data_IF_204181151447
#
_entry.id   IF_204181151447
#
_cell.length_a   1.000
_cell.length_b   1.000
_cell.length_c   1.000
_cell.angle_alpha   90.00
_cell.angle_beta   90.00
_cell.angle_gamma   90.00
#
_symmetry.space_group_name_H-M   'P 1'
#
loop_
_entity.id
_entity.type
_entity.pdbx_description
1 polymer ?
#
# COMPACT_ATOMS: atom_id res chain seq x y z
N UNK A 1 26.43 0.23 -6.97
CA UNK A 1 25.09 -0.05 -6.39
C UNK A 1 24.97 -1.50 -6.91
N UNK A 2 24.90 -2.47 -6.04
CA UNK A 2 24.45 -3.61 -6.76
C UNK A 2 22.99 -3.55 -6.61
N UNK A 3 22.77 -4.19 -7.85
CA UNK A 3 21.13 -4.53 -7.93
C UNK A 3 20.55 -5.86 -7.43
N UNK A 4 19.22 -4.95 -6.40
CA UNK A 4 18.73 -6.25 -6.20
C UNK A 4 17.81 -7.55 -6.77
N UNK A 5 17.77 -8.18 -6.30
CA UNK A 5 16.81 -9.34 -7.11
C UNK A 5 15.66 -8.60 -7.37
N UNK A 6 14.84 -9.07 -9.01
CA UNK A 6 13.88 -8.54 -8.82
C UNK A 6 12.76 -9.23 -8.16
N UNK A 7 11.14 -8.89 -7.34
CA UNK A 7 10.41 -9.26 -7.07
C UNK A 7 9.80 -10.41 -8.21
N UNK A 8 8.65 -11.35 -7.44
CA UNK A 8 8.26 -12.34 -8.38
C UNK A 8 6.84 -12.41 -7.18
N UNK A 9 5.35 -12.92 -8.16
CA UNK A 9 4.40 -13.24 -7.64
C UNK A 9 5.00 -14.55 -6.17
N UNK A 10 4.26 -14.60 -5.18
CA UNK A 10 4.73 -15.42 -4.23
C UNK A 10 3.82 -15.73 -3.50
N UNK A 11 3.07 -17.11 -2.88
CA UNK A 11 2.66 -17.27 -1.83
C UNK A 11 2.69 -16.81 -0.42
N UNK A 12 1.91 -17.05 0.40
CA UNK A 12 1.91 -16.82 1.89
C UNK A 12 3.38 -17.50 2.59
N UNK A 13 4.09 -17.16 2.83
CA UNK A 13 5.42 -18.47 3.47
C UNK A 13 6.32 -19.13 1.99
N UNK A 14 6.05 -18.91 0.77
CA UNK A 14 6.65 -19.00 -0.06
C UNK A 14 7.64 -18.54 -0.25
N UNK A 15 9.26 -19.48 0.20
CA UNK A 15 10.28 -18.06 -0.69
C UNK A 15 10.52 -18.31 -2.30
N UNK A 16 11.02 -17.39 -2.72
CA UNK A 16 11.25 -17.08 -4.16
C UNK A 16 12.51 -18.31 -4.49
N UNK A 17 12.43 -18.96 -5.21
CA UNK A 17 13.68 -20.07 -6.09
C UNK A 17 14.57 -18.74 -7.62
N UNK A 18 15.57 -19.34 -6.48
CA UNK A 18 16.70 -18.80 -7.98
C UNK A 18 17.00 -16.86 -7.27
N UNK A 19 17.53 -16.36 -8.27
CA UNK A 19 17.79 -14.48 -8.01
C UNK A 19 16.26 -14.22 -8.51
N UNK A 20 16.05 -14.29 -7.26
CA UNK A 20 14.78 -13.14 -6.98
C UNK A 20 13.93 -13.26 -5.24
N UNK A 21 13.29 -12.38 -5.86
CA UNK A 21 12.61 -11.89 -4.18
C UNK A 21 11.18 -11.85 -4.16
N UNK A 22 10.87 -12.44 -3.04
CA UNK A 22 9.37 -13.16 -2.69
C UNK A 22 8.51 -11.86 -2.33
N UNK A 23 7.45 -11.85 -2.21
CA UNK A 23 6.49 -10.49 -1.23
C UNK A 23 6.54 -10.37 -0.22
N UNK A 24 6.38 -11.61 0.80
CA UNK A 24 7.23 -11.66 2.01
C UNK A 24 8.04 -10.87 2.41
N UNK A 25 8.99 -10.81 1.34
CA UNK A 25 10.15 -10.21 1.91
C UNK A 25 10.19 -8.60 1.63
N UNK A 26 9.69 -8.19 0.22
CA UNK A 26 8.75 -7.04 -0.19
C UNK A 26 8.00 -6.33 1.36
N UNK A 27 7.19 -7.43 1.81
CA UNK A 27 6.27 -7.06 3.07
C UNK A 27 7.71 -6.73 4.29
N UNK A 28 8.64 -7.61 4.78
CA UNK A 28 9.23 -7.25 5.48
C UNK A 28 9.62 -5.95 5.59
N UNK A 29 10.02 -5.64 4.11
CA UNK A 29 10.88 -3.98 4.05
C UNK A 29 10.30 -3.15 4.78
N UNK A 30 8.59 -3.08 4.56
CA UNK A 30 7.74 -2.06 5.41
C UNK A 30 7.90 -2.15 6.94
N UNK A 31 8.34 -3.29 7.44
CA UNK A 31 8.54 -3.47 9.23
C UNK A 31 9.73 -3.06 9.11
N UNK A 32 10.93 -3.14 8.34
CA UNK A 32 11.99 -2.92 9.02
C UNK A 32 11.87 -1.05 8.83
N UNK A 33 11.19 -0.77 7.28
CA UNK A 33 10.84 0.81 7.82
C UNK A 33 10.39 1.52 8.93
N UNK A 34 9.53 0.91 9.17
CA UNK A 34 8.90 1.22 10.73
C UNK A 34 9.99 1.21 11.62
N UNK A 35 10.55 0.14 11.77
CA UNK A 35 11.83 -0.04 13.23
C UNK A 35 12.75 1.43 12.45
N UNK A 36 13.22 1.93 11.72
CA UNK A 36 14.31 2.58 11.09
C UNK A 36 13.11 4.08 11.70
N UNK A 37 11.82 4.21 11.07
CA UNK A 37 11.35 5.29 11.85
C UNK A 37 11.26 5.85 13.20
N UNK A 38 11.14 4.40 14.10
CA UNK A 38 11.25 4.36 15.28
C UNK A 38 12.40 5.00 16.08
N UNK A 39 13.56 4.29 15.45
CA UNK A 39 15.04 4.70 15.73
C UNK A 39 15.70 6.36 15.08
N UNK A 40 14.68 6.61 14.30
CA UNK A 40 15.26 8.20 13.80
C UNK A 40 14.46 9.20 14.85
N UNK A 41 13.05 8.69 15.26
CA UNK A 41 11.96 9.49 16.22
C UNK A 41 13.11 9.82 17.65
N UNK A 42 13.55 8.55 17.77
CA UNK A 42 14.03 8.13 19.50
C UNK A 42 15.25 9.48 19.30
N UNK A 43 16.23 9.55 18.07
CA UNK A 43 17.15 10.20 18.22
C UNK A 43 17.00 11.72 17.85
N UNK A 44 15.48 12.09 17.18
CA UNK A 44 15.20 13.13 16.76
C UNK A 44 14.54 13.92 18.79
N UNK A 45 13.97 12.89 19.42
CA UNK A 45 13.80 13.25 20.78
C UNK A 45 14.59 13.47 21.85
N UNK A 46 15.94 13.18 21.74
CA UNK A 46 17.01 12.77 22.30
C UNK A 46 17.90 14.35 22.18
N UNK A 47 17.28 14.96 20.95
CA UNK A 47 18.34 16.36 20.55
C UNK A 47 17.41 17.03 20.63
N UNK A 48 16.34 16.93 21.01
CA UNK A 48 15.04 18.25 20.79
C UNK A 48 14.75 18.76 19.44
N UNK A 49 14.70 18.02 18.39
CA UNK A 49 14.52 17.85 17.58
C UNK A 49 13.36 17.80 16.77
N UNK A 50 12.57 18.21 15.68
CA UNK A 50 11.13 17.88 15.32
C UNK A 50 10.95 16.29 15.02
N UNK A 51 10.13 15.62 15.72
CA UNK A 51 10.21 14.61 15.39
C UNK A 51 9.34 14.01 14.22
N UNK A 52 9.67 12.94 13.18
CA UNK A 52 9.12 12.67 12.14
C UNK A 52 7.99 11.67 12.20
N UNK A 53 6.36 11.97 11.95
CA UNK A 53 5.59 10.76 12.25
C UNK A 53 5.41 10.00 10.60
N UNK A 54 6.19 10.63 9.92
CA UNK A 54 6.01 9.31 8.29
C UNK A 54 7.28 8.84 8.28
N UNK A 55 7.31 8.27 7.25
CA UNK A 55 8.27 8.09 6.94
C UNK A 55 8.89 8.55 5.38
N UNK A 56 9.85 9.40 5.99
CA UNK A 56 10.70 10.84 5.27
C UNK A 56 12.07 9.98 4.63
N UNK A 57 12.62 11.39 4.14
CA UNK A 57 13.65 11.25 3.62
C UNK A 57 14.95 11.07 4.21
N UNK A 58 14.99 11.20 5.64
CA UNK A 58 15.89 11.17 6.78
C UNK A 58 15.45 9.67 7.00
N UNK A 59 14.83 8.93 7.04
CA UNK A 59 14.36 7.13 7.33
C UNK A 59 15.26 6.92 6.47
N UNK A 60 14.77 6.67 5.00
CA UNK A 60 15.79 6.44 4.13
C UNK A 60 17.44 6.86 3.94
N UNK A 61 17.83 7.62 4.36
CA UNK A 61 19.63 8.29 4.82
C UNK A 61 19.63 7.28 6.02
N UNK A 62 18.98 7.31 7.35
CA UNK A 62 19.00 6.10 8.22
C UNK A 62 19.38 4.80 7.50
N UNK A 63 18.42 4.09 7.40
CA UNK A 63 18.58 3.23 6.53
C UNK A 63 19.60 2.64 6.05
N UNK A 64 20.21 3.49 4.78
CA UNK A 64 21.26 3.43 4.06
C UNK A 64 22.66 3.35 5.32
N UNK A 65 22.38 3.92 5.89
CA UNK A 65 23.36 4.46 7.29
C UNK A 65 23.82 3.42 8.28
N UNK A 66 22.30 2.69 8.28
CA UNK A 66 22.52 1.29 9.10
C UNK A 66 22.60 -0.29 8.28
N UNK A 67 22.87 0.34 6.95
CA UNK A 67 23.22 -1.06 6.24
C UNK A 67 22.39 -1.71 5.36
N UNK A 68 21.31 -1.33 5.45
CA UNK A 68 20.05 -1.50 5.00
C UNK A 68 19.70 -0.85 3.83
N UNK A 69 21.02 -0.94 2.43
CA UNK A 69 20.82 -0.34 1.10
C UNK A 69 19.85 -0.73 0.01
N UNK A 70 19.35 -2.17 0.71
CA UNK A 70 18.07 -2.45 -0.55
C UNK A 70 17.21 -1.92 -0.05
N UNK A 71 16.85 -0.66 1.57
CA UNK A 71 15.97 -0.33 1.21
C UNK A 71 16.12 1.62 0.53
N UNK A 72 15.07 1.74 -0.09
CA UNK A 72 14.88 2.95 -0.92
C UNK A 72 13.70 3.16 -1.40
N UNK A 73 13.42 4.70 -1.35
CA UNK A 73 12.48 5.32 -1.21
C UNK A 73 11.79 5.11 -2.96
N UNK A 74 11.93 5.09 -4.07
CA UNK A 74 11.29 4.57 -5.52
C UNK A 74 10.54 3.24 -5.07
N UNK A 75 11.74 2.42 -4.93
CA UNK A 75 11.09 0.65 -4.39
C UNK A 75 9.84 1.01 -3.56
N UNK A 76 9.69 1.31 -2.11
CA UNK A 76 8.75 1.57 -0.98
C UNK A 76 7.87 2.15 -1.64
N UNK A 77 7.79 3.58 -2.34
CA UNK A 77 6.73 4.06 -2.68
C UNK A 77 6.24 3.41 -3.99
N UNK A 78 6.63 2.81 -4.62
CA UNK A 78 6.33 1.85 -5.40
C UNK A 78 5.17 0.52 -5.19
N UNK A 79 5.05 0.30 -3.71
CA UNK A 79 4.36 -1.40 -3.84
C UNK A 79 3.52 -0.95 -2.47
N UNK A 80 3.43 0.64 -1.99
CA UNK A 80 3.11 1.07 -0.56
C UNK A 80 1.60 0.94 -0.44
N UNK A 81 0.97 0.32 -1.67
CA UNK A 81 -0.80 0.34 -1.94
C UNK A 81 -0.77 -1.27 -1.69
N UNK A 82 0.29 -2.15 -2.25
CA UNK A 82 0.30 -3.49 -1.93
C UNK A 82 0.35 -4.11 -0.09
N UNK A 83 0.81 -3.40 0.30
CA UNK A 83 1.45 -3.40 2.15
C UNK A 83 -0.09 -2.90 2.24
N UNK A 84 -0.29 -1.85 2.05
CA UNK A 84 -1.43 -1.43 2.53
C UNK A 84 -2.70 -2.25 2.63
N UNK A 85 -2.92 -3.02 1.11
CA UNK A 85 -3.80 -3.90 1.28
C UNK A 85 -3.52 -5.36 1.78
N UNK A 86 -2.15 -5.54 2.74
CA UNK A 86 -1.76 -6.40 3.25
C UNK A 86 -2.33 -6.41 4.72
N UNK A 87 -2.14 -5.18 5.17
CA UNK A 87 -2.30 -4.88 6.31
C UNK A 87 -3.99 -4.45 6.79
N UNK A 88 -4.68 -4.08 5.70
CA UNK A 88 -6.34 -3.91 6.15
C UNK A 88 -7.04 -5.47 6.13
N UNK A 89 -6.62 -6.07 4.74
CA UNK A 89 -7.45 -6.88 4.26
C UNK A 89 -6.10 -8.56 4.14
N UNK A 90 -5.83 -8.88 5.32
CA UNK A 90 -4.80 -9.90 4.30
C UNK A 90 -5.30 -10.88 4.41
N UNK A 91 -6.27 -11.45 4.22
CA UNK A 91 -6.75 -12.63 3.57
C UNK A 91 -7.26 -12.46 2.06
N UNK A 92 -7.94 -11.01 1.95
CA UNK A 92 -7.85 -10.72 0.56
C UNK A 92 -6.51 -10.50 -0.41
N UNK A 93 -5.18 -9.95 0.72
CA UNK A 93 -3.91 -10.06 -0.32
C UNK A 93 -3.60 -11.30 -0.39
N UNK A 94 -3.80 -12.18 0.12
CA UNK A 94 -3.57 -13.48 0.39
C UNK A 94 -4.18 -14.43 -1.24
N UNK A 95 -5.56 -13.86 -0.88
CA UNK A 95 -6.24 -14.91 -1.95
C UNK A 95 -5.87 -14.08 -3.48
N UNK A 96 -5.68 -12.74 -3.60
CA UNK A 96 -5.17 -12.32 -4.89
C UNK A 96 -3.47 -12.83 -5.16
N UNK A 97 -3.23 -12.76 -4.25
CA UNK A 97 -1.06 -13.55 -3.94
C UNK A 97 -1.59 -14.86 -4.97
N UNK A 98 -2.15 -15.62 -3.99
CA UNK A 98 -2.10 -17.09 -4.85
C UNK A 98 -2.83 -17.32 -6.16
N UNK A 99 -3.95 -16.32 -6.73
CA UNK A 99 -4.65 -16.00 -8.15
C UNK A 99 -3.58 -15.17 -8.89
N UNK A 100 -2.92 -14.51 -8.90
CA UNK A 100 -2.00 -14.01 -9.86
C UNK A 100 -1.09 -15.33 -9.54
N UNK A 101 -0.03 -15.97 -8.98
CA UNK A 101 0.84 -16.77 -8.99
C UNK A 101 0.56 -18.47 -9.92
N UNK A 102 -0.86 -18.49 -9.36
CA UNK A 102 -1.47 -19.73 -10.70
C UNK A 102 -1.62 -19.49 -11.77
N UNK A 103 -2.02 -18.08 -12.23
CA UNK A 103 -2.20 -17.85 -13.81
C UNK A 103 -0.64 -17.30 -14.15
N UNK A 104 0.73 -17.04 -13.48
CA UNK A 104 1.56 -16.85 -13.58
C UNK A 104 2.01 -15.42 -14.23
N UNK A 105 1.36 -14.51 -13.77
CA UNK A 105 1.51 -13.22 -13.80
C UNK A 105 2.45 -12.87 -13.07
N UNK A 106 2.65 -11.94 -13.64
CA UNK A 106 4.43 -10.70 -13.23
C UNK A 106 3.69 -9.83 -12.16
N UNK A 107 4.84 -9.05 -11.34
CA UNK A 107 4.19 -8.54 -10.18
C UNK A 107 3.75 -7.23 -10.87
N UNK A 108 4.03 -6.62 -12.08
CA UNK A 108 2.99 -5.45 -12.29
C UNK A 108 1.95 -5.54 -12.44
N UNK A 109 1.13 -6.60 -13.13
CA UNK A 109 0.31 -7.32 -13.13
C UNK A 109 -0.73 -7.15 -11.68
N UNK A 110 0.05 -8.15 -10.81
CA UNK A 110 -0.07 -8.18 -9.28
C UNK A 110 -0.25 -7.09 -8.61
N UNK A 111 0.57 -6.21 -8.87
CA UNK A 111 0.66 -4.80 -7.95
C UNK A 111 -0.55 -4.16 -8.82
N UNK A 112 -1.11 -4.03 -9.44
CA UNK A 112 -2.19 -3.30 -10.15
C UNK A 112 -3.31 -3.75 -9.81
N UNK A 113 -3.36 -5.31 -9.71
CA UNK A 113 -4.51 -5.37 -9.08
C UNK A 113 -4.66 -5.22 -7.88
N UNK A 114 -4.15 -4.69 -7.26
CA UNK A 114 -4.16 -4.34 -5.51
C UNK A 114 -4.94 -3.14 -5.54
N UNK A 115 -5.11 -2.33 -6.11
CA UNK A 115 -6.00 -1.02 -6.32
C UNK A 115 -7.22 -1.57 -5.90
N UNK A 116 -8.02 -2.33 -6.73
CA UNK A 116 -9.30 -2.65 -6.76
C UNK A 116 -10.00 -2.81 -5.49
N UNK A 117 -9.26 -4.18 -4.31
CA UNK A 117 -9.51 -3.90 -3.25
C UNK A 117 -9.87 -3.11 -2.23
N UNK A 118 -8.47 -1.83 -2.39
CA UNK A 118 -8.71 -0.71 -1.73
C UNK A 118 -9.69 0.01 -2.02
N UNK A 119 -9.69 0.16 -3.09
CA UNK A 119 -11.14 1.26 -3.38
C UNK A 119 -12.45 0.85 -3.14
N UNK A 120 -12.62 -0.51 -3.08
CA UNK A 120 -13.68 -1.24 -2.08
C UNK A 120 -13.82 -1.26 -0.55
N UNK A 121 -12.56 -1.46 0.18
CA UNK A 121 -12.33 -0.80 1.39
C UNK A 121 -12.78 0.64 1.42
N UNK A 122 -12.42 1.65 0.55
CA UNK A 122 -12.37 2.54 0.60
C UNK A 122 -14.10 3.23 0.42
N UNK A 123 -14.92 2.52 -0.02
CA UNK A 123 -16.45 3.03 -0.54
C UNK A 123 -17.19 2.43 0.40
N UNK A 124 -16.69 1.19 1.34
CA UNK A 124 -17.30 1.55 2.64
C UNK A 124 -16.92 1.61 3.58
N UNK A 125 -16.22 2.73 3.82
CA UNK A 125 -15.45 3.88 4.78
C UNK A 125 -15.90 5.05 4.48
N UNK A 126 -16.66 5.29 3.89
CA UNK A 126 -17.32 6.76 3.04
C UNK A 126 -16.32 7.33 2.78
N UNK A 127 -15.15 6.45 1.37
CA UNK A 127 -14.43 7.19 0.67
C UNK A 127 -13.20 7.55 0.97
N UNK A 128 -12.74 7.98 2.65
CA UNK A 128 -11.72 8.86 3.20
C UNK A 128 -10.82 8.06 3.47
N UNK A 129 -9.64 7.44 2.36
CA UNK A 129 -9.08 6.64 2.13
C UNK A 129 -7.37 7.36 3.38
N UNK A 130 -7.27 8.41 3.31
CA UNK A 130 -6.52 9.25 4.46
C UNK A 130 -6.90 8.73 5.89
N UNK A 131 -7.76 8.87 6.20
CA UNK A 131 -8.72 8.09 7.86
C UNK A 131 -8.33 6.64 7.86
N UNK A 132 -8.38 5.75 7.06
CA UNK A 132 -7.91 4.64 6.30
C UNK A 132 -7.13 4.04 6.93
N UNK A 133 -6.06 4.94 6.07
CA UNK A 133 -3.93 4.83 6.61
C UNK A 133 -4.24 5.18 7.99
N UNK A 134 -4.71 6.58 8.42
CA UNK A 134 -4.21 6.94 10.00
C UNK A 134 -4.92 5.80 10.90
N UNK A 135 -5.70 5.46 10.78
CA UNK A 135 -6.76 4.16 11.87
C UNK A 135 -5.55 3.35 11.76
N UNK A 136 -5.11 2.77 11.01
CA UNK A 136 -4.08 1.88 11.15
C UNK A 136 -2.42 1.92 11.34
N UNK A 137 -2.28 1.25 12.61
CA UNK A 137 -0.87 1.62 13.29
C UNK A 137 0.26 1.24 12.41
N UNK A 138 0.32 0.38 11.25
CA UNK A 138 1.45 -0.31 10.47
C UNK A 138 1.55 0.97 8.96
N UNK A 139 0.29 1.39 8.67
CA UNK A 139 -0.18 2.36 7.93
C UNK A 139 -0.05 3.79 8.15
N UNK A 140 -0.27 4.19 9.08
CA UNK A 140 -0.44 5.82 9.79
C UNK A 140 0.97 6.60 9.39
N UNK A 141 2.03 5.54 9.11
CA UNK A 141 3.28 6.28 9.10
C UNK A 141 3.40 6.37 7.40
N UNK A 142 2.64 5.94 7.06
CA UNK A 142 2.67 5.87 5.41
C UNK A 142 1.89 6.87 4.54
N UNK A 143 2.21 7.68 3.38
CA UNK A 143 1.51 9.02 2.76
C UNK A 143 0.79 8.03 1.64
N UNK A 144 -0.22 7.79 1.67
CA UNK A 144 -1.57 7.46 0.45
C UNK A 144 -0.52 7.80 -0.82
N UNK A 145 -0.71 6.71 -1.67
CA UNK A 145 -0.45 6.93 -3.33
C UNK A 145 -1.55 7.52 -3.82
N UNK A 146 -0.78 8.87 -4.64
CA UNK A 146 -1.30 9.45 -5.73
C UNK A 146 -2.64 8.83 -6.50
N UNK A 147 -1.77 7.81 -6.83
CA UNK A 147 -2.74 6.71 -7.90
C UNK A 147 -3.81 6.31 -7.04
N UNK A 148 -3.70 6.14 -5.37
CA UNK A 148 -4.77 5.28 -5.07
C UNK A 148 -5.51 6.33 -4.53
N UNK A 149 -5.73 7.63 -4.01
CA UNK A 149 -6.46 8.64 -4.18
C UNK A 149 -7.40 8.91 -5.17
N UNK A 150 -5.99 9.82 -6.36
CA UNK A 150 -6.97 9.67 -7.18
C UNK A 150 -8.13 8.39 -7.87
N UNK A 151 -8.15 7.15 -7.48
CA UNK A 151 -8.88 6.06 -7.87
C UNK A 151 -10.36 6.27 -7.33
N UNK A 152 -9.78 6.68 -6.10
CA UNK A 152 -10.99 6.59 -4.76
C UNK A 152 -11.92 7.82 -5.09
N UNK A 153 -11.10 8.91 -5.64
CA UNK A 153 -11.82 10.09 -5.75
C UNK A 153 -12.57 9.53 -7.21
N UNK A 154 -12.54 9.16 -8.72
CA UNK A 154 -12.63 9.12 -9.65
C UNK A 154 -14.12 8.01 -9.10
N UNK A 155 -13.72 6.86 -8.80
CA UNK A 155 -15.15 5.63 -8.02
C UNK A 155 -16.06 6.86 -7.16
N UNK A 156 -15.78 7.60 -6.11
CA UNK A 156 -16.49 7.84 -5.54
C UNK A 156 -17.98 9.24 -6.55
N UNK A 157 -16.73 9.56 -7.24
CA UNK A 157 -17.90 10.80 -8.19
C UNK A 157 -18.68 9.76 -9.02
N UNK A 158 -18.29 8.34 -9.71
CA UNK A 158 -18.97 7.93 -10.29
C UNK A 158 -19.85 7.26 -9.26
N UNK A 159 -19.77 6.30 -8.64
CA UNK A 159 -20.99 5.97 -7.43
C UNK A 159 -22.07 7.37 -7.26
N UNK A 160 -21.94 8.64 -7.24
CA UNK A 160 -22.50 9.43 -6.73
C UNK A 160 -23.60 10.13 -8.18
N UNK A 161 -22.77 9.50 -9.26
CA UNK A 161 -23.71 10.11 -10.17
C UNK A 161 -24.39 8.91 -10.41
N UNK A 162 -23.94 7.20 -10.62
CA UNK A 162 -25.24 6.61 -10.83
C UNK A 162 -26.40 7.09 -9.88
N UNK A 163 -25.84 7.13 -8.56
CA UNK A 163 -27.33 7.02 -7.72
C UNK A 163 -28.34 8.37 -7.96
N UNK A 164 -27.41 9.10 -8.85
CA UNK A 164 -28.36 10.71 -8.90
C UNK A 164 -29.24 10.12 -10.41
N UNK A 165 -29.11 9.31 -10.99
CA UNK A 165 -29.64 8.71 -11.92
C UNK A 165 -30.64 7.93 -11.90
N UNK A 166 -30.53 6.90 -10.51
CA UNK A 166 -31.58 6.12 -10.48
C UNK A 166 -32.56 6.99 -9.68
N UNK A 167 -32.38 8.06 -9.31
CA UNK A 167 -33.39 8.99 -8.52
C UNK A 167 -34.82 9.46 -9.68
N UNK A 168 -34.07 9.95 -10.62
CA UNK A 168 -34.98 10.54 -12.45
C UNK A 168 -35.90 9.73 -13.31
N UNK A 169 -35.85 8.30 -12.71
CA UNK A 169 -36.67 7.22 -13.61
C UNK A 169 -37.94 6.81 -12.54
N UNK A 170 -38.40 7.33 -12.13
CA UNK A 170 -39.59 6.96 -11.33
C UNK A 170 -40.38 8.16 -11.08
N UNK A 171 -40.82 8.87 -12.24
CA UNK A 171 -41.73 9.71 -12.12
C UNK A 171 -42.68 9.56 -13.57
N UNK A 172 -43.43 8.52 -13.72
CA UNK A 172 -43.91 9.01 -14.94
C UNK A 172 -45.09 7.73 -15.03
N UNK A 173 -46.46 7.58 -13.66
CA UNK A 173 -47.86 7.19 -14.25
C UNK A 173 -48.50 7.69 -13.16
N UNK A 174 -49.22 8.88 -14.26
CA UNK A 174 -50.71 8.97 -13.64
C UNK A 174 -50.94 10.14 -14.37
N UNK A 175 -52.09 10.01 -15.89
CA UNK A 175 -53.22 10.51 -16.20
C UNK A 175 -53.66 9.56 -17.09
#
# INVERSE_FOLDING_TARGET
RQREHPFIVTEPGEVARGKKNGLDYLFHLYEQCRDFLIQVQNIAKERGEKCPTKVTNQVFRYAKKAGASYINKPKMRHYVHCYALHCLDEDASNALRRAFKERGENVGAWRQACYKPLVAIAARQGWDIDAIFNAHPRLAIWYVPTKLRQLCHSERSNAAAAASSSVSGGVADHL
#
